data_IF_570825153797
#
_entry.id   IF_570825153797
#
_cell.length_a   1.000
_cell.length_b   1.000
_cell.length_c   1.000
_cell.angle_alpha   90.00
_cell.angle_beta   90.00
_cell.angle_gamma   90.00
#
_symmetry.space_group_name_H-M   'P 1'
#
loop_
_entity.id
_entity.type
_entity.pdbx_description
1 polymer ?
#
# COMPACT_ATOMS: atom_id res chain seq x y z
N UNK A 1 -24.64 8.78 1.68
CA UNK A 1 -24.80 8.48 3.19
C UNK A 1 -23.52 9.20 3.54
N UNK A 2 -22.88 9.86 3.93
CA UNK A 2 -22.03 10.56 4.41
C UNK A 2 -21.86 9.72 6.10
N UNK A 3 -21.13 8.85 6.40
CA UNK A 3 -20.40 8.30 7.59
C UNK A 3 -20.42 9.15 8.63
N UNK A 4 -20.94 9.16 10.05
CA UNK A 4 -20.68 10.24 11.29
C UNK A 4 -19.19 9.82 11.39
N UNK A 5 -18.80 11.03 12.01
CA UNK A 5 -17.06 10.67 12.41
C UNK A 5 -16.63 9.47 13.41
N UNK A 6 -17.20 9.13 14.00
CA UNK A 6 -17.75 8.00 15.27
C UNK A 6 -17.68 6.68 14.41
N UNK A 7 -18.56 6.68 13.15
CA UNK A 7 -18.63 5.28 12.47
C UNK A 7 -17.85 5.14 11.40
N UNK A 8 -16.98 5.99 11.48
CA UNK A 8 -15.42 6.10 10.00
C UNK A 8 -14.74 5.57 11.49
N UNK A 9 -14.42 6.43 12.34
CA UNK A 9 -12.80 5.67 13.32
C UNK A 9 -13.18 4.34 13.40
N UNK A 10 -14.89 3.73 14.11
CA UNK A 10 -15.14 2.38 14.48
C UNK A 10 -14.61 1.84 13.84
N UNK A 11 -15.16 1.70 11.87
CA UNK A 11 -14.70 0.86 10.73
C UNK A 11 -13.35 1.08 10.61
N UNK A 12 -12.27 1.99 10.71
CA UNK A 12 -10.50 2.35 10.56
C UNK A 12 -10.60 1.65 11.61
N UNK A 13 -10.53 1.15 13.10
CA UNK A 13 -10.23 0.52 14.00
C UNK A 13 -10.53 -0.98 13.87
N UNK A 14 -11.75 -0.95 13.15
CA UNK A 14 -12.24 -2.96 13.03
C UNK A 14 -11.39 -3.51 11.75
N UNK A 15 -11.16 -2.31 10.85
CA UNK A 15 -10.32 -3.11 9.70
C UNK A 15 -8.89 -3.20 10.02
N UNK A 16 -8.51 -2.58 11.00
CA UNK A 16 -6.68 -2.18 11.13
C UNK A 16 -6.90 -3.52 12.18
N UNK A 17 -7.92 -3.79 13.30
CA UNK A 17 -7.68 -5.30 14.27
C UNK A 17 -7.40 -5.60 13.07
N UNK A 18 -8.44 -6.36 12.03
CA UNK A 18 -8.71 -7.64 11.40
C UNK A 18 -7.36 -7.47 10.85
N UNK A 19 -6.69 -6.82 10.02
CA UNK A 19 -5.52 -6.74 8.96
C UNK A 19 -4.15 -7.09 10.01
N UNK A 20 -4.07 -7.04 11.32
CA UNK A 20 -2.67 -6.89 12.15
C UNK A 20 -3.01 -8.10 12.92
N UNK A 21 -4.43 -8.81 13.14
CA UNK A 21 -4.55 -10.41 13.74
C UNK A 21 -4.16 -11.30 12.35
N UNK A 22 -4.39 -10.88 11.29
CA UNK A 22 -4.12 -11.70 10.37
C UNK A 22 -3.11 -11.97 9.61
N UNK A 23 -1.91 -10.92 10.03
CA UNK A 23 -0.80 -10.46 9.31
C UNK A 23 0.11 -10.40 10.15
N UNK A 24 1.42 -11.10 9.82
CA UNK A 24 2.69 -10.80 10.73
C UNK A 24 3.51 -9.14 10.39
N UNK A 25 3.82 -9.31 8.89
CA UNK A 25 4.65 -8.40 8.06
C UNK A 25 3.16 -7.57 7.00
N UNK A 26 3.43 -6.40 7.54
CA UNK A 26 2.02 -5.73 6.07
C UNK A 26 3.25 -4.77 5.43
N UNK A 27 2.81 -4.02 4.63
CA UNK A 27 3.81 -3.82 3.48
C UNK A 27 2.72 -2.73 3.02
N UNK A 28 3.13 -1.14 3.20
CA UNK A 28 1.95 0.10 2.62
C UNK A 28 2.66 0.75 2.02
N UNK A 29 2.28 1.40 0.96
CA UNK A 29 2.88 2.75 0.31
C UNK A 29 3.13 4.22 1.14
N UNK A 30 4.23 4.42 0.65
CA UNK A 30 4.77 5.37 1.44
C UNK A 30 3.61 6.70 0.79
N UNK A 31 2.57 6.94 0.64
CA UNK A 31 1.65 8.60 0.05
C UNK A 31 1.73 9.75 0.87
N UNK A 32 2.46 10.65 -0.06
CA UNK A 32 2.73 11.81 0.17
C UNK A 32 1.17 12.74 0.30
N UNK A 33 0.49 12.63 1.52
CA UNK A 33 -1.09 13.33 1.34
C UNK A 33 -0.50 14.91 1.12
N UNK A 34 0.12 15.92 1.73
CA UNK A 34 1.02 16.60 1.24
C UNK A 34 0.78 17.11 0.36
N UNK A 35 1.72 16.19 -0.74
CA UNK A 35 1.85 16.50 -2.15
C UNK A 35 0.42 16.29 -3.40
N UNK A 36 -0.34 15.45 -2.55
CA UNK A 36 -1.86 15.19 -3.39
C UNK A 36 -2.48 16.32 -2.83
N UNK A 37 -2.68 17.05 -1.86
CA UNK A 37 -3.59 18.13 -1.63
C UNK A 37 -3.27 18.74 -2.68
N UNK A 38 -2.27 19.17 -2.61
CA UNK A 38 -1.94 20.22 -3.85
C UNK A 38 -2.56 20.26 -5.12
N UNK A 39 -3.35 18.88 -5.45
CA UNK A 39 -4.12 18.79 -6.85
C UNK A 39 -5.33 18.96 -6.29
N UNK A 40 -6.03 20.76 -6.49
CA UNK A 40 -7.28 21.03 -6.44
C UNK A 40 -8.52 19.82 -6.49
N UNK A 41 -8.47 19.44 -7.86
CA UNK A 41 -9.29 18.25 -7.97
C UNK A 41 -9.32 16.93 -6.78
N UNK A 42 -8.18 16.66 -6.13
CA UNK A 42 -8.34 15.22 -5.13
C UNK A 42 -8.17 16.21 -3.37
N UNK A 43 -7.84 17.49 -3.41
CA UNK A 43 -7.82 17.77 -2.35
C UNK A 43 -9.38 17.47 -1.27
N UNK A 44 -10.20 18.05 -1.85
CA UNK A 44 -11.44 17.22 -0.54
C UNK A 44 -11.66 16.13 -0.84
N UNK A 45 -11.44 15.58 -1.57
CA UNK A 45 -10.93 13.67 -1.37
C UNK A 45 -10.44 13.34 -0.30
N UNK A 46 -8.90 13.98 -0.19
CA UNK A 46 -8.14 13.37 0.22
C UNK A 46 -8.30 14.20 2.14
N UNK A 47 -8.67 14.99 2.30
CA UNK A 47 -9.41 15.26 3.04
C UNK A 47 -10.47 14.63 4.22
N UNK A 48 -11.24 13.61 3.16
CA UNK A 48 -12.41 12.73 3.63
C UNK A 48 -11.74 11.64 3.35
N UNK A 49 -10.66 11.24 3.00
CA UNK A 49 -10.12 10.12 2.95
C UNK A 49 -8.89 9.43 4.06
N UNK A 50 -9.49 8.52 5.20
CA UNK A 50 -8.74 8.28 6.04
C UNK A 50 -7.28 7.76 6.15
N UNK A 51 -7.01 7.46 4.84
CA UNK A 51 -5.56 6.81 4.57
C UNK A 51 -4.40 7.22 5.71
N UNK A 52 -4.15 8.70 6.10
CA UNK A 52 -2.98 8.57 7.05
C UNK A 52 -3.73 8.50 8.25
N UNK A 53 -4.98 7.98 8.42
CA UNK A 53 -5.46 7.55 9.89
C UNK A 53 -5.20 6.37 9.90
N UNK A 54 -5.58 5.41 8.79
CA UNK A 54 -5.32 3.91 8.65
C UNK A 54 -3.48 3.76 9.04
N UNK A 55 -2.88 4.38 8.05
CA UNK A 55 -1.60 3.93 8.03
C UNK A 55 -0.88 4.44 9.69
N UNK A 56 -1.12 5.75 10.33
CA UNK A 56 -1.14 5.93 11.83
C UNK A 56 -1.36 4.74 12.91
N UNK A 57 -2.81 4.21 12.35
CA UNK A 57 -3.23 2.95 13.51
C UNK A 57 -2.70 1.89 13.46
N UNK A 58 -2.56 1.55 11.60
CA UNK A 58 -1.82 0.24 11.57
C UNK A 58 -0.38 0.39 12.34
N UNK A 59 0.67 1.09 11.88
CA UNK A 59 1.89 1.13 13.07
C UNK A 59 1.66 0.99 14.19
N UNK A 60 1.08 1.94 14.93
CA UNK A 60 1.07 1.68 16.70
C UNK A 60 0.41 0.30 16.95
N UNK A 61 -0.43 -0.40 16.51
CA UNK A 61 -1.46 -1.51 16.74
C UNK A 61 0.21 -2.79 16.08
N UNK A 62 0.67 -2.45 15.05
CA UNK A 62 1.79 -3.41 15.12
C UNK A 62 2.83 -3.61 15.84
N UNK A 63 2.85 -1.98 16.71
CA UNK A 63 4.23 -2.28 17.61
C UNK A 63 3.75 -3.27 18.98
N UNK A 64 1.93 -2.70 19.13
CA UNK A 64 2.05 -3.71 20.17
C UNK A 64 1.32 -5.27 20.16
N UNK A 65 1.35 -5.42 19.08
CA UNK A 65 0.95 -6.81 18.85
C UNK A 65 2.64 -7.48 17.95
N UNK A 66 3.48 -6.96 18.06
CA UNK A 66 4.89 -7.40 17.80
C UNK A 66 4.63 -8.11 16.25
N UNK A 67 4.01 -7.08 15.54
CA UNK A 67 3.65 -7.09 13.84
C UNK A 67 5.23 -5.79 13.57
N UNK A 68 5.29 -6.19 12.04
CA UNK A 68 5.57 -5.19 10.79
C UNK A 68 5.07 -4.48 10.47
N UNK A 69 5.08 -3.09 10.02
CA UNK A 69 5.06 -2.30 8.98
C UNK A 69 5.79 -2.14 8.46
N UNK A 70 6.07 -2.16 6.87
CA UNK A 70 7.07 -2.18 6.00
C UNK A 70 6.90 -0.90 5.45
N UNK A 71 7.17 0.26 5.09
CA UNK A 71 6.43 1.35 3.70
C UNK A 71 7.61 0.98 3.14
N UNK A 72 7.40 0.96 1.54
CA UNK A 72 7.83 0.91 0.25
C UNK A 72 8.16 2.82 -0.25
N UNK A 73 9.12 2.63 -0.89
CA UNK A 73 9.48 4.10 -1.54
C UNK A 73 7.94 4.14 -2.78
N UNK A 74 7.79 5.50 -2.31
CA UNK A 74 6.61 5.86 -2.90
C UNK A 74 6.81 6.33 -4.81
N UNK A 75 7.72 6.25 -5.00
CA UNK A 75 8.23 6.41 -6.63
C UNK A 75 8.42 4.86 -7.19
N UNK A 76 8.29 4.10 -6.28
CA UNK A 76 8.10 2.52 -6.94
C UNK A 76 6.95 2.57 -7.94
N UNK A 77 6.86 1.54 -9.18
CA UNK A 77 5.75 2.03 -10.14
C UNK A 77 4.67 0.40 -10.06
N UNK A 78 4.45 0.63 -8.76
CA UNK A 78 3.85 -0.74 -8.43
C UNK A 78 2.46 -0.99 -9.28
N UNK A 79 2.20 -0.25 -9.98
CA UNK A 79 0.58 -0.50 -10.73
C UNK A 79 1.03 -0.87 -12.11
N UNK A 80 1.97 -0.22 -12.46
CA UNK A 80 3.08 -0.59 -14.12
C UNK A 80 3.39 -1.57 -14.18
N UNK A 81 4.06 -2.64 -12.85
CA UNK A 81 5.05 -3.91 -13.19
C UNK A 81 3.73 -4.83 -13.20
N UNK A 82 4.63 -5.62 -14.01
CA UNK A 82 3.80 -7.24 -13.81
C UNK A 82 3.95 -7.96 -12.71
N UNK A 83 3.12 -8.36 -11.86
CA UNK A 83 3.37 -9.29 -10.48
C UNK A 83 3.57 -10.81 -11.43
N UNK A 84 3.92 -11.20 -12.56
CA UNK A 84 4.36 -12.47 -12.44
C UNK A 84 5.48 -12.43 -13.71
N UNK A 85 5.95 -11.59 -14.01
CA UNK A 85 6.98 -11.25 -15.17
C UNK A 85 7.77 -10.32 -15.07
N UNK A 86 7.35 -9.13 -14.09
CA UNK A 86 8.06 -8.10 -13.44
C UNK A 86 8.36 -6.94 -14.79
N UNK A 87 7.70 -6.94 -15.85
CA UNK A 87 7.39 -6.14 -17.06
C UNK A 87 6.81 -5.09 -16.81
N UNK A 88 7.47 -3.97 -17.37
CA UNK A 88 6.77 -2.41 -16.57
C UNK A 88 6.34 -2.21 -18.03
N UNK A 89 4.91 -1.91 -17.94
CA UNK A 89 4.05 -0.96 -18.97
C UNK A 89 3.79 0.33 -18.12
N UNK A 90 4.02 0.92 -18.97
CA UNK A 90 3.88 2.53 -18.92
C UNK A 90 2.48 3.10 -18.89
N UNK A 91 2.02 2.25 -19.75
CA UNK A 91 0.83 3.11 -19.86
C UNK A 91 -0.64 3.20 -19.27
N UNK A 92 -0.30 1.94 -18.13
CA UNK A 92 -1.30 1.55 -17.06
C UNK A 92 -0.48 2.73 -15.68
N UNK A 93 0.27 3.77 -16.30
CA UNK A 93 0.11 5.15 -15.36
C UNK A 93 -0.84 5.61 -15.50
N UNK A 94 -1.92 5.82 -16.66
CA UNK A 94 -2.88 6.38 -17.15
C UNK A 94 -3.88 5.43 -16.07
N UNK A 95 -4.69 6.48 -14.48
CA UNK A 95 -5.58 6.00 -13.81
C UNK A 95 -7.36 5.26 -14.28
N UNK A 96 -7.44 5.81 -15.97
CA UNK A 96 -8.65 5.39 -15.90
C UNK A 96 -8.63 3.59 -16.59
N UNK A 97 -7.16 3.37 -16.73
CA UNK A 97 -6.83 1.96 -17.15
C UNK A 97 -6.92 1.26 -15.52
N UNK A 98 -8.32 0.37 -15.40
CA UNK A 98 -8.09 -0.62 -14.02
C UNK A 98 -7.97 -2.30 -14.24
N UNK A 99 -8.12 -2.58 -16.04
CA UNK A 99 -7.55 -3.93 -16.16
C UNK A 99 -6.81 -3.91 -17.05
N UNK A 100 -5.53 -4.59 -17.04
CA UNK A 100 -4.74 -4.30 -18.57
C UNK A 100 -3.94 -5.94 -18.76
N UNK A 101 -3.40 -5.74 -19.76
CA UNK A 101 -2.88 -7.31 -20.56
C UNK A 101 -1.42 -6.49 -20.40
N UNK A 102 -0.56 -7.75 -19.98
CA UNK A 102 0.60 -7.52 -20.07
C UNK A 102 1.25 -7.92 -21.36
N UNK A 103 1.87 -7.25 -21.93
CA UNK A 103 2.47 -7.43 -23.29
C UNK A 103 3.29 -8.42 -23.68
N UNK A 104 4.20 -8.50 -22.31
CA UNK A 104 5.13 -9.69 -22.26
C UNK A 104 5.11 -11.03 -22.46
N UNK A 105 4.12 -11.62 -21.18
CA UNK A 105 3.53 -12.48 -20.28
C UNK A 105 1.86 -13.07 -20.82
N UNK A 106 1.21 -11.94 -21.16
CA UNK A 106 -0.08 -12.17 -21.84
C UNK A 106 -0.90 -12.15 -20.77
N UNK A 107 -0.37 -11.77 -19.57
CA UNK A 107 -1.73 -11.99 -18.22
C UNK A 107 -2.09 -11.07 -17.71
N UNK A 108 -3.51 -11.05 -17.69
CA UNK A 108 -4.45 -9.81 -17.57
C UNK A 108 -4.38 -9.73 -15.96
N UNK A 109 -4.38 -8.54 -15.71
CA UNK A 109 -4.49 -8.01 -14.31
C UNK A 109 -5.74 -7.11 -14.05
N UNK A 110 -6.24 -7.00 -12.76
CA UNK A 110 -6.66 -6.07 -12.34
C UNK A 110 -5.75 -5.02 -12.07
N UNK A 111 -5.71 -3.82 -12.26
CA UNK A 111 -4.54 -3.17 -11.18
C UNK A 111 -4.48 -2.77 -10.35
N UNK A 112 -5.50 -2.64 -9.04
CA UNK A 112 -4.90 -2.42 -7.64
C UNK A 112 -4.66 -3.41 -6.99
N UNK A 113 -5.19 -4.77 -7.25
CA UNK A 113 -4.40 -6.34 -7.16
C UNK A 113 -3.11 -6.42 -7.34
N UNK A 114 -2.74 -6.17 -8.94
CA UNK A 114 -1.46 -6.28 -9.34
C UNK A 114 -0.77 -5.15 -8.36
N UNK A 115 -0.86 -4.04 -8.31
CA UNK A 115 -0.45 -2.93 -7.56
C UNK A 115 0.30 -3.59 -5.84
N UNK A 116 -1.48 -3.98 -5.46
CA UNK A 116 -0.87 -5.32 -4.36
C UNK A 116 0.03 -6.04 -3.84
N UNK A 117 0.21 -6.90 -4.70
CA UNK A 117 1.02 -7.98 -4.95
C UNK A 117 2.50 -7.63 -5.14
N UNK A 118 2.94 -6.69 -5.92
CA UNK A 118 4.14 -6.11 -5.93
C UNK A 118 4.59 -5.19 -4.89
N UNK A 119 3.66 -4.59 -4.26
CA UNK A 119 3.79 -3.64 -2.99
C UNK A 119 4.34 -4.60 -1.96
N UNK A 120 3.66 -5.75 -1.95
CA UNK A 120 4.01 -7.07 -1.14
C UNK A 120 5.20 -7.50 -0.94
N UNK A 121 5.61 -8.14 -1.99
CA UNK A 121 6.85 -8.04 -2.34
C UNK A 121 8.15 -7.26 -2.35
N UNK A 122 7.68 -6.08 -2.52
CA UNK A 122 8.66 -5.02 -2.42
C UNK A 122 9.62 -4.95 -0.96
N UNK A 123 7.48 -4.83 0.17
CA UNK A 123 8.06 -4.65 1.08
C UNK A 123 8.84 -5.95 2.14
N UNK A 124 8.65 -7.12 1.72
CA UNK A 124 9.00 -8.20 2.62
C UNK A 124 10.80 -8.84 1.57
N UNK A 125 11.07 -7.94 0.55
CA UNK A 125 12.55 -8.30 -0.02
C UNK A 125 13.51 -6.85 1.03
N UNK A 126 12.37 -5.75 1.39
CA UNK A 126 12.83 -4.75 2.36
C UNK A 126 13.27 -5.35 3.50
N UNK A 127 12.03 -6.31 4.22
CA UNK A 127 12.12 -6.93 5.56
C UNK A 127 13.23 -7.88 5.55
N UNK A 128 13.47 -8.61 4.60
CA UNK A 128 14.91 -9.99 4.88
C UNK A 128 15.97 -8.91 4.59
N UNK A 129 16.06 -8.30 3.90
CA UNK A 129 17.69 -6.91 3.78
C UNK A 129 17.93 -6.30 5.14
N UNK A 130 16.77 -5.94 5.87
CA UNK A 130 17.09 -5.83 7.12
C UNK A 130 17.29 -6.74 8.50
N UNK A 131 16.48 -8.02 8.24
CA UNK A 131 17.08 -9.01 9.11
C UNK A 131 18.48 -9.22 8.88
N UNK A 132 18.83 -9.56 7.12
CA UNK A 132 20.15 -10.20 6.95
C UNK A 132 21.09 -9.13 7.85
N UNK A 133 21.16 -7.75 7.19
CA UNK A 133 22.09 -6.96 7.73
C UNK A 133 21.88 -7.04 9.48
N UNK A 134 21.16 -7.04 10.57
CA UNK A 134 21.04 -7.15 11.48
C UNK A 134 21.82 -8.06 11.70
N UNK A 135 21.77 -9.58 11.18
CA UNK A 135 22.44 -10.42 11.77
C UNK A 135 23.62 -10.83 11.47
N UNK A 136 24.33 -10.08 10.33
CA UNK A 136 25.95 -9.74 10.10
C UNK A 136 26.41 -8.89 10.86
N UNK A 137 25.59 -7.70 11.71
CA UNK A 137 26.31 -7.09 13.02
C UNK A 137 27.10 -7.67 13.91
N UNK A 138 28.33 -7.62 14.23
CA UNK A 138 28.45 -8.23 15.20
C UNK A 138 27.94 -8.03 16.70
#
# INVERSE_FOLDING_TARGET
>A
MTLTKNARKFLIHTITHKIIKENDIIAVENLSVKSMQKIHSIAKCLTETPIYEIKRILQYKAIWNNKKVIEIDRYYPSSQICSVCNHQNKEVKNLSIRSWECPKCGRIHDRDVNAAINIMWKGLNIYMKTINKELMTP
#
